data_IF_082406621325
#
_entry.id   IF_082406621325
#
_cell.length_a   1.000
_cell.length_b   1.000
_cell.length_c   1.000
_cell.angle_alpha   90.00
_cell.angle_beta   90.00
_cell.angle_gamma   90.00
#
_symmetry.space_group_name_H-M   'P 1'
#
loop_
_entity.id
_entity.type
_entity.pdbx_description
1 polymer ?
#
# COMPACT_ATOMS: atom_id res chain seq x y z
N UNK A 1 -11.09 -49.37 5.12
CA UNK A 1 -10.21 -48.34 5.75
C UNK A 1 -10.10 -47.25 5.31
N UNK A 2 -10.27 -45.75 5.50
CA UNK A 2 -10.07 -45.25 4.70
C UNK A 2 -8.51 -44.26 5.22
N UNK A 3 -7.55 -43.80 4.19
CA UNK A 3 -6.62 -43.25 4.34
C UNK A 3 -6.00 -41.86 4.08
N UNK A 4 -6.46 -41.01 4.96
CA UNK A 4 -6.51 -39.34 4.12
C UNK A 4 -5.47 -39.08 4.04
N UNK A 5 -5.36 -38.77 2.60
CA UNK A 5 -4.18 -37.67 2.29
C UNK A 5 -4.06 -36.77 2.42
N UNK A 6 -3.37 -36.45 3.51
CA UNK A 6 -2.74 -34.53 3.61
C UNK A 6 -1.73 -34.17 3.11
N UNK A 7 -2.33 -33.47 2.13
CA UNK A 7 -1.33 -32.78 1.39
C UNK A 7 -0.92 -31.18 1.51
N UNK A 8 0.65 -30.99 1.86
CA UNK A 8 0.57 -29.75 2.30
C UNK A 8 1.73 -28.74 1.64
N UNK A 9 1.69 -28.08 1.23
CA UNK A 9 2.23 -27.13 0.05
C UNK A 9 3.85 -26.49 0.84
N UNK A 10 4.58 -26.44 -0.15
CA UNK A 10 6.16 -26.37 0.46
C UNK A 10 6.53 -25.01 0.33
N UNK A 11 7.49 -24.53 1.21
CA UNK A 11 8.21 -22.84 1.27
C UNK A 11 8.94 -22.29 -0.05
N UNK A 12 9.52 -23.88 -0.25
CA UNK A 12 10.92 -24.14 -1.45
C UNK A 12 10.66 -23.19 -2.77
N UNK A 13 9.48 -23.20 -3.11
CA UNK A 13 8.98 -22.51 -4.53
C UNK A 13 9.18 -21.25 -4.47
N UNK A 14 8.98 -20.50 -3.40
CA UNK A 14 9.24 -19.34 -3.02
C UNK A 14 10.60 -19.09 -2.84
N UNK A 15 11.58 -19.91 -2.62
CA UNK A 15 12.99 -20.13 -2.21
C UNK A 15 14.00 -20.21 -3.24
N UNK A 16 13.35 -20.93 -4.54
CA UNK A 16 14.24 -20.99 -5.74
C UNK A 16 13.98 -20.00 -6.79
N UNK A 17 12.80 -19.42 -6.33
CA UNK A 17 12.69 -18.11 -7.12
C UNK A 17 13.46 -17.05 -6.31
N UNK A 18 13.46 -16.37 -5.13
CA UNK A 18 14.35 -15.99 -4.45
C UNK A 18 15.64 -16.27 -5.13
N UNK A 19 16.60 -17.27 -4.89
CA UNK A 19 17.40 -17.88 -5.50
C UNK A 19 17.60 -17.50 -6.98
N UNK A 20 16.82 -17.70 -7.76
CA UNK A 20 17.00 -17.45 -9.26
C UNK A 20 16.92 -16.33 -9.75
N UNK A 21 16.39 -15.38 -8.69
CA UNK A 21 16.30 -13.58 -8.78
C UNK A 21 17.56 -13.05 -8.17
N UNK A 22 18.52 -13.55 -7.24
CA UNK A 22 19.98 -13.44 -6.99
C UNK A 22 20.87 -13.24 -8.03
N UNK A 23 20.57 -14.42 -9.24
CA UNK A 23 21.39 -14.79 -10.79
C UNK A 23 21.38 -13.66 -11.58
N UNK A 24 20.73 -12.43 -11.52
CA UNK A 24 20.39 -11.55 -12.78
C UNK A 24 20.73 -10.12 -12.15
N UNK A 25 21.56 -10.06 -11.11
CA UNK A 25 22.52 -9.08 -10.86
C UNK A 25 23.92 -9.18 -11.66
N UNK A 26 23.71 -7.95 -12.26
CA UNK A 26 24.99 -7.47 -13.29
C UNK A 26 25.80 -8.46 -14.71
N UNK A 27 25.88 -8.11 -15.23
CA UNK A 27 26.39 -8.55 -16.45
C UNK A 27 26.07 -7.76 -17.64
N UNK A 28 25.91 -6.51 -17.99
CA UNK A 28 26.74 -5.86 -19.21
C UNK A 28 26.52 -3.95 -18.90
N UNK A 29 27.97 -3.73 -18.90
CA UNK A 29 27.80 -2.15 -19.16
C UNK A 29 28.00 -1.41 -20.34
N UNK A 30 26.75 -1.76 -21.30
CA UNK A 30 26.98 -0.57 -22.53
C UNK A 30 25.80 -0.72 -22.99
N UNK A 31 25.24 0.03 -22.98
CA UNK A 31 23.65 0.80 -23.89
C UNK A 31 23.25 1.71 -23.79
N UNK A 32 23.79 3.10 -24.54
CA UNK A 32 23.39 4.18 -24.49
C UNK A 32 22.19 4.42 -25.07
N UNK A 33 21.14 4.48 -24.39
CA UNK A 33 20.20 4.96 -25.06
C UNK A 33 19.82 6.53 -25.19
N UNK A 34 19.54 6.38 -26.41
CA UNK A 34 19.56 7.91 -27.23
C UNK A 34 17.92 8.05 -27.47
N UNK A 35 17.64 8.54 -26.79
CA UNK A 35 15.76 9.03 -27.39
C UNK A 35 15.46 10.30 -26.20
N UNK A 36 15.02 11.63 -27.03
CA UNK A 36 14.81 13.03 -26.44
C UNK A 36 15.95 13.73 -26.56
N UNK A 37 16.10 13.94 -27.72
CA UNK A 37 16.91 15.33 -28.23
C UNK A 37 15.55 16.17 -28.62
N UNK A 38 15.62 17.17 -27.99
CA UNK A 38 14.60 18.43 -27.96
C UNK A 38 12.89 18.70 -27.13
N UNK A 39 13.25 19.19 -25.79
CA UNK A 39 12.58 20.30 -25.67
C UNK A 39 13.72 21.09 -24.51
N UNK A 40 13.98 22.05 -24.81
CA UNK A 40 14.82 23.28 -23.77
C UNK A 40 13.84 23.78 -23.05
N UNK A 41 13.47 23.04 -21.69
CA UNK A 41 12.29 23.76 -20.66
C UNK A 41 13.20 23.53 -19.40
N UNK A 42 13.64 24.59 -18.69
CA UNK A 42 14.03 24.53 -17.50
C UNK A 42 13.31 23.71 -16.35
N UNK A 43 13.91 22.74 -16.25
CA UNK A 43 13.61 21.48 -15.42
C UNK A 43 14.41 21.86 -14.02
N UNK A 44 13.84 22.53 -13.20
CA UNK A 44 13.84 22.17 -11.59
C UNK A 44 14.46 20.67 -11.71
N UNK A 45 15.16 19.89 -11.53
CA UNK A 45 14.82 18.25 -10.78
C UNK A 45 13.97 18.51 -9.50
N UNK A 46 13.20 18.26 -9.51
CA UNK A 46 12.30 17.55 -8.21
C UNK A 46 12.96 17.02 -7.97
N UNK A 47 13.42 16.72 -6.24
CA UNK A 47 13.39 16.11 -5.85
C UNK A 47 12.19 15.14 -5.73
N UNK A 48 11.91 13.62 -5.93
CA UNK A 48 11.00 12.74 -5.96
C UNK A 48 11.31 12.63 -4.78
N UNK A 49 10.03 12.76 -3.74
CA UNK A 49 10.09 12.54 -2.45
C UNK A 49 10.06 10.91 -2.35
N UNK A 50 9.95 10.74 -0.84
CA UNK A 50 9.73 8.94 -0.69
C UNK A 50 8.33 8.60 -1.39
N UNK A 51 7.47 9.49 -0.57
CA UNK A 51 6.29 9.08 -1.16
C UNK A 51 5.72 8.97 -2.70
N UNK A 52 6.39 10.49 -3.38
CA UNK A 52 6.34 10.14 -5.06
C UNK A 52 7.29 8.94 -5.51
N UNK A 53 8.39 8.31 -5.15
CA UNK A 53 8.86 7.17 -5.54
C UNK A 53 7.57 5.78 -5.19
N UNK A 54 7.59 5.97 -4.49
CA UNK A 54 6.35 4.79 -3.36
C UNK A 54 5.05 4.68 -4.54
N UNK A 55 4.49 5.65 -5.01
CA UNK A 55 3.62 5.95 -6.27
C UNK A 55 4.16 5.06 -7.53
N UNK A 56 5.08 5.61 -7.41
CA UNK A 56 5.90 5.27 -8.69
C UNK A 56 6.19 3.81 -8.93
N UNK A 57 6.39 3.61 -7.84
CA UNK A 57 6.71 1.59 -8.18
C UNK A 57 5.27 0.98 -7.53
N UNK A 58 4.72 1.59 -6.88
CA UNK A 58 3.06 1.11 -6.82
C UNK A 58 2.46 0.79 -7.81
N UNK A 59 2.34 1.43 -8.85
CA UNK A 59 1.79 2.00 -10.16
C UNK A 59 2.14 0.26 -11.18
N UNK A 60 3.58 -0.25 -10.92
CA UNK A 60 4.23 -1.12 -11.67
C UNK A 60 4.07 -2.66 -10.74
N UNK A 61 2.97 -2.57 -9.84
CA UNK A 61 3.06 -3.99 -9.42
C UNK A 61 1.79 -4.08 -9.24
N UNK A 62 1.23 -5.65 -9.13
CA UNK A 62 0.06 -5.96 -9.00
C UNK A 62 -0.39 -6.41 -7.21
N UNK A 63 0.42 -5.98 -6.62
CA UNK A 63 0.12 -6.01 -5.52
C UNK A 63 0.64 -4.64 -4.45
N UNK A 64 0.43 -4.59 -3.28
CA UNK A 64 0.16 -3.16 -2.20
C UNK A 64 1.61 -3.50 -1.68
N UNK A 65 2.51 -2.32 -1.77
CA UNK A 65 3.84 -2.09 -1.46
C UNK A 65 3.68 -2.02 0.41
N UNK A 66 4.05 -3.06 1.14
CA UNK A 66 4.34 -2.37 2.53
C UNK A 66 5.71 -1.47 2.95
N UNK A 67 5.14 -0.86 3.47
CA UNK A 67 6.05 0.86 3.72
C UNK A 67 6.94 0.05 5.31
N UNK A 68 8.24 0.09 5.63
CA UNK A 68 8.37 -0.23 7.10
C UNK A 68 8.22 0.78 7.89
N UNK A 69 7.80 0.86 9.16
CA UNK A 69 7.73 1.32 9.85
C UNK A 69 8.79 1.70 10.82
N UNK A 70 9.88 1.53 10.65
CA UNK A 70 11.30 1.52 11.46
C UNK A 70 12.61 1.04 10.34
N UNK A 71 13.12 1.89 10.55
CA UNK A 71 14.48 2.04 10.02
C UNK A 71 15.60 2.24 10.94
N UNK A 72 16.54 1.34 11.25
CA UNK A 72 17.36 2.07 11.96
C UNK A 72 18.59 3.35 11.85
N UNK A 73 19.12 3.85 12.80
CA UNK A 73 19.51 5.11 12.66
C UNK A 73 20.35 5.34 11.91
N UNK A 74 20.86 6.04 11.07
CA UNK A 74 22.01 6.33 9.91
C UNK A 74 21.77 5.96 8.38
N UNK A 75 20.77 4.89 8.50
CA UNK A 75 20.27 4.27 7.04
C UNK A 75 18.71 5.73 6.48
N UNK A 76 19.58 5.87 5.81
CA UNK A 76 18.34 6.92 4.81
C UNK A 76 18.41 6.32 3.25
N UNK A 77 16.85 6.63 3.15
CA UNK A 77 16.35 6.31 1.87
C UNK A 77 16.83 6.53 0.43
N UNK A 78 17.22 5.57 0.09
CA UNK A 78 18.21 5.88 -1.98
C UNK A 78 16.81 5.21 -2.41
N UNK A 79 16.11 4.60 -2.50
CA UNK A 79 15.06 4.16 -3.81
C UNK A 79 13.74 3.21 -3.72
N UNK A 80 13.20 3.43 -4.16
CA UNK A 80 11.58 2.69 -4.13
C UNK A 80 11.95 2.03 -5.44
N UNK A 81 11.67 0.66 -6.07
CA UNK A 81 11.51 -0.03 -7.29
C UNK A 81 10.23 -0.93 -7.26
N UNK A 82 9.06 -1.08 -8.49
CA UNK A 82 8.21 -2.50 -8.49
C UNK A 82 8.65 -2.29 -9.85
N UNK A 83 8.58 -3.44 -10.13
CA UNK A 83 9.18 -4.36 -11.34
C UNK A 83 8.15 -5.50 -11.52
N UNK A 84 7.59 -5.92 -12.64
CA UNK A 84 6.66 -7.04 -12.94
C UNK A 84 8.31 -8.01 -14.05
N UNK A 85 8.13 -8.99 -13.70
CA UNK A 85 9.03 -10.13 -14.36
C UNK A 85 7.93 -11.31 -15.18
N UNK A 86 8.13 -11.39 -16.13
CA UNK A 86 7.37 -12.44 -16.85
C UNK A 86 7.98 -13.13 -17.50
N UNK A 87 8.46 -14.14 -16.57
CA UNK A 87 9.39 -15.63 -16.81
C UNK A 87 8.60 -16.45 -18.19
N UNK A 88 9.25 -17.31 -18.57
CA UNK A 88 8.84 -18.75 -19.17
C UNK A 88 8.08 -19.48 -18.13
N UNK A 89 8.43 -19.93 -17.03
CA UNK A 89 8.25 -20.59 -15.94
C UNK A 89 7.07 -19.60 -15.34
N UNK A 90 7.33 -18.68 -14.41
CA UNK A 90 6.30 -18.26 -13.51
C UNK A 90 6.50 -16.53 -13.99
N UNK A 91 5.86 -15.73 -13.37
CA UNK A 91 5.47 -14.28 -13.67
C UNK A 91 5.23 -13.84 -12.25
N UNK A 92 6.16 -12.75 -12.01
CA UNK A 92 6.35 -12.33 -10.43
C UNK A 92 6.16 -11.18 -10.82
N UNK A 93 5.66 -10.31 -9.43
CA UNK A 93 5.97 -8.52 -9.35
C UNK A 93 6.75 -8.60 -8.13
N UNK A 94 7.89 -7.66 -8.26
CA UNK A 94 8.54 -7.27 -6.66
C UNK A 94 8.15 -5.78 -6.49
N UNK A 95 8.36 -5.24 -5.28
CA UNK A 95 9.13 -4.36 -4.98
C UNK A 95 10.69 -4.15 -3.78
N UNK A 96 11.34 -2.87 -4.13
CA UNK A 96 12.42 -3.33 -3.41
C UNK A 96 12.88 -1.83 -2.96
N UNK A 97 12.93 -1.35 -1.49
CA UNK A 97 13.48 -0.43 -1.23
C UNK A 97 14.32 -0.60 -0.88
N UNK A 98 15.49 0.47 -1.08
CA UNK A 98 16.85 0.54 -0.79
C UNK A 98 17.05 1.65 0.05
N UNK A 99 18.06 1.25 1.26
CA UNK A 99 18.36 2.38 2.33
C UNK A 99 19.55 2.17 2.24
N UNK A 100 20.48 3.52 2.68
CA UNK A 100 22.00 3.79 2.53
C UNK A 100 22.59 3.95 3.95
N UNK A 101 23.43 3.68 4.27
CA UNK A 101 24.01 4.40 5.63
C UNK A 101 25.97 4.64 5.41
N UNK A 102 26.41 5.42 4.70
CA UNK A 102 27.70 5.10 4.01
C UNK A 102 27.60 4.28 3.17
N UNK A 103 28.87 3.40 3.25
CA UNK A 103 28.89 2.09 2.52
C UNK A 103 27.82 0.71 2.62
N UNK A 104 27.25 0.99 3.85
CA UNK A 104 26.33 -0.08 4.55
C UNK A 104 24.92 0.15 3.06
N UNK A 105 24.69 -1.45 2.87
CA UNK A 105 23.04 -1.24 1.43
C UNK A 105 22.23 -2.29 2.54
N UNK A 106 21.26 -1.82 2.86
CA UNK A 106 19.79 -2.12 3.14
C UNK A 106 18.73 -2.56 2.18
N UNK A 107 18.37 -3.80 1.62
CA UNK A 107 16.89 -3.68 1.16
C UNK A 107 15.99 -4.75 1.75
N UNK A 108 14.80 -4.19 1.39
CA UNK A 108 13.76 -4.92 1.56
C UNK A 108 12.75 -5.09 0.61
N UNK A 109 12.56 -6.22 0.29
CA UNK A 109 12.15 -7.22 -0.52
C UNK A 109 10.71 -7.45 -0.29
N UNK A 110 9.43 -7.50 -1.55
CA UNK A 110 8.69 -7.93 -1.27
C UNK A 110 8.46 -8.14 -3.01
N UNK A 111 7.56 -9.58 -2.63
CA UNK A 111 7.43 -10.54 -3.89
C UNK A 111 6.27 -11.87 -3.71
N UNK A 112 5.64 -11.47 -4.86
CA UNK A 112 4.30 -12.08 -5.39
C UNK A 112 4.64 -12.95 -6.52
N UNK A 113 4.25 -14.34 -6.69
CA UNK A 113 3.91 -15.19 -7.69
C UNK A 113 2.45 -15.06 -8.10
N UNK A 114 2.89 -13.91 -9.38
CA UNK A 114 1.34 -13.64 -10.27
C UNK A 114 1.01 -14.90 -11.05
N UNK A 115 1.40 -15.75 -11.56
CA UNK A 115 1.24 -16.68 -12.53
C UNK A 115 2.54 -17.91 -12.41
N UNK A 116 2.15 -19.60 -12.59
CA UNK A 116 2.93 -20.35 -12.74
C UNK A 116 2.23 -21.13 -14.15
N UNK A 117 3.26 -21.11 -14.93
CA UNK A 117 2.73 -22.14 -16.10
C UNK A 117 3.02 -23.92 -16.42
N UNK A 118 3.56 -24.17 -15.45
CA UNK A 118 3.47 -25.26 -15.59
C UNK A 118 3.56 -26.25 -14.17
N UNK A 119 2.56 -27.32 -14.20
CA UNK A 119 2.10 -27.62 -12.98
C UNK A 119 3.02 -29.05 -13.19
N UNK A 120 3.97 -29.28 -13.48
CA UNK A 120 4.55 -30.52 -13.18
C UNK A 120 5.64 -30.06 -11.95
N UNK A 121 5.20 -31.28 -10.86
CA UNK A 121 5.52 -31.40 -9.62
C UNK A 121 7.09 -32.07 -9.94
N UNK A 122 7.72 -30.88 -9.13
CA UNK A 122 9.16 -31.26 -9.20
C UNK A 122 9.63 -31.93 -8.01
N UNK A 123 10.63 -33.37 -8.21
CA UNK A 123 10.64 -33.80 -6.73
C UNK A 123 11.85 -33.43 -6.09
N UNK A 124 11.13 -33.16 -4.33
CA UNK A 124 12.00 -32.69 -3.45
C UNK A 124 13.41 -33.47 -2.73
N UNK A 125 14.13 -33.75 -3.83
CA UNK A 125 15.60 -34.34 -3.08
C UNK A 125 16.21 -32.73 -2.72
N UNK A 126 15.48 -31.62 -1.62
CA UNK A 126 16.06 -30.86 -1.32
C UNK A 126 16.98 -30.61 -0.11
N UNK A 127 18.16 -30.08 -0.07
CA UNK A 127 18.72 -30.22 1.28
C UNK A 127 18.13 -29.30 2.13
N UNK A 128 18.28 -30.35 3.60
CA UNK A 128 17.21 -29.45 4.67
C UNK A 128 17.87 -27.93 4.50
N UNK A 129 17.09 -27.28 5.25
CA UNK A 129 17.32 -26.19 4.97
C UNK A 129 18.12 -25.39 6.36
N UNK A 130 19.40 -25.32 6.67
CA UNK A 130 19.78 -24.92 7.68
C UNK A 130 20.04 -23.94 8.31
N UNK A 131 19.09 -22.43 7.57
CA UNK A 131 18.52 -21.10 7.96
C UNK A 131 18.46 -21.40 9.33
N UNK A 132 18.69 -20.16 10.57
CA UNK A 132 18.30 -20.11 11.63
C UNK A 132 17.10 -19.80 11.41
N UNK A 133 16.31 -20.61 12.15
CA UNK A 133 15.01 -20.15 12.55
C UNK A 133 14.17 -18.66 13.67
N UNK A 134 13.94 -18.02 13.42
CA UNK A 134 13.45 -16.52 13.92
C UNK A 134 11.83 -16.35 14.34
N UNK A 135 11.43 -15.61 14.98
CA UNK A 135 9.87 -15.16 15.20
C UNK A 135 9.84 -13.84 14.79
N UNK A 136 8.74 -13.47 13.88
CA UNK A 136 8.70 -12.15 13.54
C UNK A 136 7.38 -12.18 13.70
N UNK A 137 6.63 -11.48 14.67
CA UNK A 137 5.57 -11.02 15.55
C UNK A 137 4.44 -12.58 15.32
N UNK A 138 5.57 -13.72 15.20
CA UNK A 138 4.49 -14.77 15.13
C UNK A 138 4.38 -15.63 14.50
N UNK A 139 4.67 -14.70 12.97
CA UNK A 139 5.43 -15.72 11.74
C UNK A 139 7.01 -15.88 11.86
N UNK A 140 7.09 -17.27 11.76
CA UNK A 140 8.16 -18.09 11.53
C UNK A 140 8.77 -17.39 10.15
N UNK A 141 10.35 -16.72 10.31
CA UNK A 141 11.28 -16.34 9.52
C UNK A 141 12.66 -17.57 9.25
N UNK A 142 13.16 -17.26 8.55
CA UNK A 142 15.02 -17.45 8.44
C UNK A 142 16.11 -16.69 8.07
N UNK A 143 16.18 -16.65 9.05
CA UNK A 143 18.16 -16.15 9.30
C UNK A 143 19.05 -17.06 8.33
N UNK A 144 19.93 -16.26 7.70
CA UNK A 144 21.77 -16.78 7.10
C UNK A 144 22.36 -15.47 7.20
N UNK A 145 23.39 -15.93 7.48
CA UNK A 145 24.79 -15.02 7.17
C UNK A 145 25.52 -15.69 5.56
N UNK A 146 25.59 -14.97 4.41
CA UNK A 146 26.23 -15.99 3.44
C UNK A 146 27.25 -14.89 2.43
N UNK A 147 28.24 -14.98 3.08
CA UNK A 147 29.73 -14.17 2.37
C UNK A 147 29.54 -12.92 2.86
N UNK A 148 29.27 -12.73 4.21
CA UNK A 148 28.95 -11.43 4.88
C UNK A 148 27.57 -10.88 4.89
N UNK A 149 26.58 -11.09 3.60
CA UNK A 149 25.36 -10.82 3.63
C UNK A 149 24.88 -11.18 4.29
N UNK A 150 24.37 -10.76 5.55
CA UNK A 150 22.72 -11.12 6.27
C UNK A 150 22.06 -10.95 5.64
N UNK A 151 20.58 -12.01 5.72
CA UNK A 151 19.80 -12.59 4.82
C UNK A 151 18.56 -12.59 5.77
N UNK A 152 17.10 -11.75 6.23
CA UNK A 152 16.23 -12.30 6.82
C UNK A 152 14.70 -12.82 5.95
N UNK A 153 13.94 -13.56 6.16
CA UNK A 153 12.97 -13.80 4.71
C UNK A 153 11.58 -14.11 5.76
N UNK A 154 10.91 -13.89 5.23
CA UNK A 154 9.60 -14.59 5.58
C UNK A 154 8.30 -14.34 4.99
N UNK A 155 7.04 -15.16 5.34
CA UNK A 155 5.63 -14.53 4.48
C UNK A 155 4.66 -14.30 5.68
N UNK A 156 4.02 -13.33 4.78
CA UNK A 156 2.63 -12.71 5.30
C UNK A 156 1.43 -13.04 4.30
N UNK A 157 1.20 -14.20 4.19
CA UNK A 157 0.13 -15.01 2.76
C UNK A 157 0.86 -15.55 1.53
N UNK A 158 0.38 -14.98 0.60
CA UNK A 158 1.37 -15.12 -0.90
C UNK A 158 2.24 -14.28 -0.76
N UNK A 159 2.65 -13.07 0.08
CA UNK A 159 3.32 -12.19 -0.02
C UNK A 159 4.82 -12.76 0.66
N UNK A 160 5.86 -12.95 0.20
CA UNK A 160 7.20 -13.30 0.81
C UNK A 160 8.03 -12.16 0.58
N UNK A 161 8.99 -11.82 1.81
CA UNK A 161 9.31 -10.66 2.16
C UNK A 161 11.01 -10.89 2.57
N UNK A 162 12.07 -10.17 2.45
CA UNK A 162 13.24 -10.34 2.45
C UNK A 162 13.68 -9.19 2.84
N UNK A 163 14.83 -9.32 4.30
CA UNK A 163 15.74 -8.26 4.00
C UNK A 163 17.17 -8.69 4.10
N UNK A 164 17.75 -7.73 3.14
CA UNK A 164 19.61 -8.39 2.59
C UNK A 164 19.90 -6.85 2.99
N UNK A 165 20.79 -7.18 3.67
CA UNK A 165 21.87 -6.01 4.35
C UNK A 165 23.80 -6.23 4.00
N UNK A 166 24.46 -5.80 3.48
CA UNK A 166 25.81 -5.57 2.97
C UNK A 166 26.72 -4.62 3.09
N UNK A 167 27.76 -4.59 3.06
CA UNK A 167 28.91 -3.40 3.35
C UNK A 167 29.28 -3.73 1.93
N UNK A 168 30.22 -2.52 1.31
CA UNK A 168 30.45 -2.39 -0.05
C UNK A 168 31.83 -1.68 0.15
N UNK A 169 32.97 -2.43 0.09
CA UNK A 169 34.03 -1.90 0.29
C UNK A 169 35.02 -2.73 -0.94
N UNK A 170 34.98 -1.39 -1.93
CA UNK A 170 35.03 -1.32 -3.18
C UNK A 170 34.65 -1.94 -4.53
N UNK A 171 35.58 -3.22 -4.80
CA UNK A 171 34.19 -4.01 -5.34
C UNK A 171 33.71 -5.63 -4.74
N UNK A 172 34.22 -5.38 -3.37
CA UNK A 172 34.02 -6.62 -2.21
C UNK A 172 32.73 -6.63 -1.33
N UNK A 173 32.09 -7.46 -1.69
CA UNK A 173 31.16 -7.07 -0.62
C UNK A 173 31.31 -8.13 1.02
N UNK A 174 31.36 -7.30 1.86
CA UNK A 174 31.61 -7.60 3.15
C UNK A 174 30.19 -7.90 4.12
N UNK A 175 30.70 -7.73 5.47
CA UNK A 175 29.73 -8.01 6.76
C UNK A 175 29.03 -6.45 6.56
N UNK A 176 27.51 -6.21 6.72
CA UNK A 176 26.77 -5.25 7.17
C UNK A 176 27.07 -5.32 8.88
N UNK A 177 27.21 -4.01 9.99
CA UNK A 177 27.37 -3.79 11.06
C UNK A 177 25.58 -3.91 11.44
N UNK A 178 24.67 -3.97 10.42
CA UNK A 178 23.33 -4.51 11.11
C UNK A 178 23.10 -5.97 11.70
N UNK A 179 22.77 -5.38 13.01
CA UNK A 179 22.67 -6.76 13.82
C UNK A 179 21.28 -7.96 13.18
N UNK A 180 21.49 -8.96 13.80
CA UNK A 180 20.23 -9.57 13.28
C UNK A 180 19.03 -9.46 14.44
N UNK A 181 19.03 -8.78 15.44
CA UNK A 181 18.11 -8.11 16.46
C UNK A 181 17.01 -6.75 15.52
N UNK A 182 17.91 -6.31 14.89
CA UNK A 182 18.00 -4.94 14.27
C UNK A 182 17.42 -4.93 12.55
N UNK A 183 17.62 -6.63 12.09
CA UNK A 183 17.00 -6.80 10.86
C UNK A 183 15.29 -7.43 11.59
N UNK A 184 15.48 -7.97 12.49
CA UNK A 184 13.95 -8.51 12.90
C UNK A 184 13.05 -7.22 13.21
N UNK A 185 13.68 -6.38 14.00
CA UNK A 185 13.16 -5.23 14.25
C UNK A 185 12.17 -4.68 13.28
N UNK A 186 12.85 -4.49 11.76
CA UNK A 186 12.71 -4.11 10.44
C UNK A 186 11.78 -5.01 10.15
N UNK A 187 11.98 -6.46 10.15
CA UNK A 187 10.91 -6.92 9.72
C UNK A 187 9.47 -7.11 10.34
N UNK A 188 9.67 -6.60 11.56
CA UNK A 188 8.35 -6.58 12.77
C UNK A 188 7.60 -5.41 12.25
N UNK A 189 8.12 -4.00 12.02
CA UNK A 189 7.78 -2.87 10.90
C UNK A 189 7.25 -3.31 10.06
N UNK A 190 7.48 -3.84 8.80
CA UNK A 190 6.92 -4.59 8.11
C UNK A 190 5.59 -4.93 7.87
N UNK A 191 4.31 -3.90 7.92
CA UNK A 191 3.27 -4.67 8.26
C UNK A 191 2.12 -3.23 7.91
N UNK A 192 0.83 -3.52 7.41
CA UNK A 192 -0.22 -2.95 7.21
C UNK A 192 -0.32 -2.29 8.61
N UNK A 193 -0.59 -0.75 8.42
CA UNK A 193 -1.13 0.20 9.74
C UNK A 193 -2.42 -0.30 9.55
N UNK A 194 -2.32 -0.71 11.35
CA UNK A 194 -3.75 -0.64 11.75
C UNK A 194 -4.53 0.37 11.39
N UNK A 195 -6.06 0.93 11.42
CA UNK A 195 -6.94 1.85 11.33
C UNK A 195 -6.60 2.85 12.29
N UNK A 196 -6.58 3.02 13.63
CA UNK A 196 -5.95 3.64 14.40
C UNK A 196 -4.67 4.50 14.17
N UNK A 197 -3.55 3.67 13.92
CA UNK A 197 -2.77 4.20 12.95
C UNK A 197 -2.88 5.28 11.89
N UNK A 198 -3.65 4.70 11.34
CA UNK A 198 -3.91 5.55 10.10
C UNK A 198 -4.53 7.04 10.01
N UNK A 199 -5.61 6.70 11.19
CA UNK A 199 -6.47 8.24 11.78
C UNK A 199 -5.55 8.68 12.72
N UNK A 200 -4.60 8.33 13.55
CA UNK A 200 -3.61 8.85 14.44
C UNK A 200 -2.61 9.98 13.29
N UNK A 201 -2.28 9.59 12.18
CA UNK A 201 -1.51 10.43 10.73
C UNK A 201 -2.05 11.29 10.71
N UNK A 202 -3.64 10.95 10.08
CA UNK A 202 -4.06 11.86 9.33
C UNK A 202 -4.72 12.87 10.53
N UNK A 203 -4.88 12.76 12.33
CA UNK A 203 -5.02 13.42 12.89
C UNK A 203 -3.81 14.19 13.37
N UNK A 204 -2.51 14.44 12.95
CA UNK A 204 -1.67 15.28 13.01
C UNK A 204 -1.59 16.72 11.65
N UNK A 205 -2.36 16.18 10.87
CA UNK A 205 -2.32 16.80 9.44
C UNK A 205 -3.75 18.12 9.89
N UNK A 206 -4.74 18.00 10.95
CA UNK A 206 -6.00 18.43 10.72
C UNK A 206 -6.37 19.24 12.32
N UNK A 207 -6.83 19.98 12.51
CA UNK A 207 -6.71 20.55 13.85
C UNK A 207 -8.59 20.26 14.43
N UNK A 208 -9.30 19.66 14.14
CA UNK A 208 -10.35 18.95 14.17
C UNK A 208 -10.38 17.41 15.01
N UNK A 209 -11.48 17.02 15.62
CA UNK A 209 -11.18 15.47 16.25
C UNK A 209 -11.78 14.86 14.44
N UNK A 210 -11.29 13.82 14.58
CA UNK A 210 -11.29 12.80 13.18
C UNK A 210 -12.71 12.10 13.75
N UNK A 211 -13.82 11.90 12.85
CA UNK A 211 -14.64 11.06 13.38
C UNK A 211 -14.74 9.80 12.92
N UNK A 212 -15.00 8.42 13.44
CA UNK A 212 -14.81 7.71 12.96
C UNK A 212 -16.28 6.55 13.02
N UNK A 213 -16.64 6.09 12.00
CA UNK A 213 -17.92 5.08 12.04
C UNK A 213 -17.94 3.88 13.29
N UNK A 214 -19.24 4.10 13.51
CA UNK A 214 -18.89 2.57 14.88
C UNK A 214 -19.39 1.34 13.86
N UNK A 215 -20.27 1.93 12.65
CA UNK A 215 -20.55 0.89 11.86
C UNK A 215 -19.77 0.81 10.45
N UNK A 216 -19.33 -0.72 10.01
CA UNK A 216 -19.30 -0.72 8.44
C UNK A 216 -19.82 -1.75 7.78
N UNK A 217 -20.25 -1.36 6.54
CA UNK A 217 -21.10 -2.27 5.69
C UNK A 217 -20.29 -3.49 5.15
N UNK A 218 -20.85 -4.47 5.56
CA UNK A 218 -20.44 -5.75 5.25
C UNK A 218 -19.40 -6.05 4.17
N UNK A 219 -17.88 -6.86 4.50
CA UNK A 219 -17.02 -6.77 3.41
C UNK A 219 -16.12 -5.73 3.08
N UNK A 220 -16.78 -4.61 3.85
CA UNK A 220 -15.57 -3.31 3.40
C UNK A 220 -14.75 -3.09 4.79
N UNK A 221 -12.96 -2.53 4.52
CA UNK A 221 -12.66 -2.42 5.70
C UNK A 221 -12.02 -1.64 5.50
N UNK A 222 -11.20 -0.23 6.40
CA UNK A 222 -10.19 0.76 5.88
C UNK A 222 -9.25 0.62 5.37
N UNK A 223 -9.06 1.43 3.93
CA UNK A 223 -7.84 1.43 3.24
C UNK A 223 -6.77 2.37 3.83
N UNK A 224 -6.52 1.76 5.11
CA UNK A 224 -5.36 2.68 6.00
C UNK A 224 -4.26 3.33 5.32
N UNK A 225 -4.28 3.32 4.17
CA UNK A 225 -2.62 3.90 3.43
C UNK A 225 -2.98 5.13 2.56
N UNK A 226 -4.43 5.02 2.14
CA UNK A 226 -5.09 6.57 1.58
C UNK A 226 -5.92 7.31 2.49
N UNK A 227 -5.86 6.91 3.95
CA UNK A 227 -6.46 7.70 4.88
C UNK A 227 -5.50 8.80 4.90
N UNK A 228 -5.78 10.20 4.95
CA UNK A 228 -4.90 11.31 5.05
C UNK A 228 -5.94 12.63 5.72
N UNK A 229 -5.53 13.22 5.89
CA UNK A 229 -5.51 15.02 6.43
C UNK A 229 -4.96 15.60 5.87
N UNK A 230 -5.59 16.76 5.18
CA UNK A 230 -5.11 17.69 4.14
C UNK A 230 -5.12 19.39 4.73
N UNK A 231 -4.62 20.17 4.58
CA UNK A 231 -4.63 21.61 5.11
C UNK A 231 -4.55 22.75 3.58
N UNK A 232 -5.47 23.09 3.48
CA UNK A 232 -5.54 23.88 2.08
C UNK A 232 -5.49 25.49 2.55
N UNK A 233 -4.43 26.46 2.17
CA UNK A 233 -4.52 27.67 2.22
C UNK A 233 -4.64 28.33 0.92
N UNK A 234 -5.63 29.07 0.35
CA UNK A 234 -5.90 29.49 -0.42
C UNK A 234 -6.26 31.03 0.14
N UNK A 235 -6.10 32.06 -0.78
CA UNK A 235 -6.56 33.20 -0.92
C UNK A 235 -7.54 33.44 -0.47
N UNK A 236 -8.75 33.01 -1.20
CA UNK A 236 -10.46 32.74 -1.27
C UNK A 236 -11.00 31.57 -0.30
N UNK A 237 -10.24 30.93 -0.04
CA UNK A 237 -10.50 29.05 0.77
C UNK A 237 -9.19 29.14 1.67
N UNK A 238 -10.20 28.91 2.93
CA UNK A 238 -8.87 28.00 4.21
C UNK A 238 -9.85 27.02 4.15
N UNK A 239 -9.44 25.82 4.55
CA UNK A 239 -9.87 24.57 4.60
C UNK A 239 -9.17 23.47 5.19
N UNK A 240 -9.82 22.52 5.83
CA UNK A 240 -8.96 21.22 6.33
C UNK A 240 -10.15 19.75 6.03
N UNK A 241 -9.37 19.19 5.65
CA UNK A 241 -10.31 17.99 4.67
C UNK A 241 -9.49 16.47 5.44
N UNK A 242 -10.23 15.89 5.95
CA UNK A 242 -9.88 14.40 6.25
C UNK A 242 -10.91 13.44 4.93
N UNK A 243 -9.97 12.30 4.68
CA UNK A 243 -10.61 11.50 3.64
C UNK A 243 -9.99 9.92 4.35
N UNK A 244 -11.20 8.99 4.73
CA UNK A 244 -10.94 8.34 5.19
C UNK A 244 -11.57 7.03 4.41
N UNK A 245 -10.75 6.17 3.13
CA UNK A 245 -10.98 5.30 2.22
C UNK A 245 -11.36 3.92 2.98
N UNK A 246 -12.97 3.25 2.00
CA UNK A 246 -12.77 2.23 2.93
C UNK A 246 -12.83 1.13 1.33
N UNK A 247 -12.62 -0.01 1.61
CA UNK A 247 -12.34 -1.23 0.18
C UNK A 247 -12.92 -2.38 0.49
N UNK A 248 -13.89 -3.02 -0.35
CA UNK A 248 -14.58 -4.13 -0.37
C UNK A 248 -13.64 -5.21 -1.24
N UNK A 249 -13.06 -5.63 -1.08
CA UNK A 249 -12.27 -7.41 -2.21
C UNK A 249 -11.47 -7.66 -1.35
N UNK A 250 -10.54 -8.45 -2.13
CA UNK A 250 -9.06 -9.03 -1.14
C UNK A 250 -8.17 -7.98 -1.18
N UNK A 251 -7.35 -8.27 -0.40
CA UNK A 251 -5.84 -7.31 -0.37
C UNK A 251 -5.04 -6.91 -0.92
N UNK A 252 -5.20 -8.09 -2.78
CA UNK A 252 -4.31 -8.02 -3.71
C UNK A 252 -4.99 -7.95 -5.24
N UNK A 253 -6.15 -7.77 -5.36
CA UNK A 253 -7.10 -7.90 -7.14
C UNK A 253 -8.24 -7.48 -6.85
N UNK A 254 -8.00 -7.01 -8.18
CA UNK A 254 -9.31 -6.79 -8.99
C UNK A 254 -10.74 -6.45 -9.17
N UNK A 255 -11.37 -6.37 -7.96
CA UNK A 255 -12.75 -5.72 -7.75
C UNK A 255 -12.75 -5.16 -6.19
N UNK A 256 -12.11 -3.80 -6.71
CA UNK A 256 -12.36 -2.74 -4.99
C UNK A 256 -13.63 -2.18 -5.47
N UNK A 257 -15.12 -2.14 -4.86
CA UNK A 257 -15.66 -1.41 -4.27
C UNK A 257 -15.07 -0.44 -3.42
N UNK A 258 -15.00 1.15 -3.87
CA UNK A 258 -14.48 1.85 -2.64
C UNK A 258 -15.60 2.32 -2.09
N UNK A 259 -15.55 3.16 -0.99
CA UNK A 259 -16.36 4.24 0.18
C UNK A 259 -15.32 4.79 0.67
N UNK A 260 -15.83 5.73 0.51
CA UNK A 260 -14.91 6.95 1.15
C UNK A 260 -15.68 7.86 2.08
N UNK A 261 -15.47 8.19 3.27
CA UNK A 261 -15.85 9.05 4.38
C UNK A 261 -14.82 10.33 4.20
N UNK A 262 -15.31 11.34 3.53
CA UNK A 262 -14.67 12.74 4.12
C UNK A 262 -15.13 13.27 4.91
N UNK A 263 -14.60 14.18 5.68
CA UNK A 263 -14.58 15.45 6.54
C UNK A 263 -14.06 16.51 5.98
N UNK A 264 -14.80 17.74 6.00
CA UNK A 264 -14.96 18.98 5.49
C UNK A 264 -14.77 20.33 6.61
N UNK A 265 -14.25 20.88 7.03
CA UNK A 265 -14.06 21.90 7.71
C UNK A 265 -13.38 23.39 6.99
N UNK A 266 -14.35 24.58 7.20
CA UNK A 266 -14.13 25.22 6.06
C UNK A 266 -14.03 26.64 7.23
N UNK A 267 -12.93 27.24 7.50
CA UNK A 267 -12.17 28.04 8.09
C UNK A 267 -12.58 29.36 7.65
N UNK A 268 -11.97 29.55 6.07
CA UNK A 268 -12.31 30.72 5.56
C UNK A 268 -12.75 30.49 4.38
N UNK A 269 -13.85 31.01 3.54
CA UNK A 269 -14.50 31.26 2.52
C UNK A 269 -14.98 32.56 1.67
N UNK A 270 -14.26 33.46 1.48
CA UNK A 270 -14.83 34.52 0.74
C UNK A 270 -15.40 34.43 -0.55
N UNK A 271 -15.53 33.48 -1.39
CA UNK A 271 -15.91 32.73 -2.60
C UNK A 271 -17.54 33.33 -2.12
N UNK A 272 -17.93 34.10 -3.01
CA UNK A 272 -19.45 34.47 -3.61
C UNK A 272 -20.03 33.64 -4.64
N UNK A 273 -20.33 32.21 -4.40
CA UNK A 273 -20.56 31.49 -5.28
C UNK A 273 -21.83 30.96 -5.25
N UNK A 274 -22.97 32.11 -5.66
CA UNK A 274 -24.14 31.80 -5.74
C UNK A 274 -24.53 30.39 -5.62
N UNK A 275 -25.34 30.10 -5.07
CA UNK A 275 -25.71 28.24 -4.70
C UNK A 275 -25.84 27.89 -6.77
N UNK A 276 -24.73 27.13 -6.90
CA UNK A 276 -25.26 26.96 -8.13
C UNK A 276 -25.94 25.15 -7.61
N UNK A 277 -27.77 25.74 -7.82
CA UNK A 277 -28.58 24.57 -8.11
C UNK A 277 -27.94 23.37 -8.91
N UNK A 278 -27.49 22.29 -8.94
CA UNK A 278 -27.34 21.27 -9.23
C UNK A 278 -28.96 20.40 -9.72
N UNK A 279 -29.00 20.61 -10.98
CA UNK A 279 -30.02 19.73 -11.33
C UNK A 279 -30.47 18.50 -11.03
N UNK A 280 -29.89 18.03 -10.66
CA UNK A 280 -29.23 16.59 -10.17
C UNK A 280 -30.56 16.16 -9.10
N UNK A 281 -31.78 15.12 -9.39
CA UNK A 281 -31.98 14.78 -8.35
C UNK A 281 -31.77 14.03 -7.34
N UNK A 282 -32.07 14.36 -5.86
CA UNK A 282 -31.09 14.01 -4.50
C UNK A 282 -32.70 13.52 -3.95
N UNK A 283 -32.28 12.75 -3.09
CA UNK A 283 -33.37 12.39 -1.76
C UNK A 283 -32.85 12.52 -0.10
N UNK A 284 -34.11 12.97 0.26
CA UNK A 284 -33.48 13.41 1.66
C UNK A 284 -33.82 12.39 2.47
N UNK A 285 -32.93 11.97 3.47
CA UNK A 285 -32.80 11.37 4.68
C UNK A 285 -32.37 11.98 5.90
N UNK A 286 -32.95 11.46 7.01
CA UNK A 286 -32.66 11.84 8.34
C UNK A 286 -31.46 10.81 8.89
N UNK A 287 -30.37 11.57 9.29
CA UNK A 287 -29.27 11.54 9.64
C UNK A 287 -29.06 11.75 11.46
N UNK A 288 -30.02 10.75 12.20
CA UNK A 288 -29.45 11.56 14.05
C UNK A 288 -30.03 13.06 14.32
N UNK A 289 -30.83 13.32 13.16
CA UNK A 289 -31.92 14.46 13.58
C UNK A 289 -31.47 15.50 12.37
N UNK A 290 -30.18 15.23 11.98
CA UNK A 290 -29.58 16.06 10.50
C UNK A 290 -30.43 15.68 9.15
N UNK A 291 -30.98 16.78 8.37
CA UNK A 291 -31.17 16.15 7.36
C UNK A 291 -29.63 16.02 6.01
N UNK A 292 -30.03 15.11 5.44
CA UNK A 292 -28.81 14.31 4.90
C UNK A 292 -29.11 14.55 3.20
N UNK A 293 -28.47 14.42 2.62
CA UNK A 293 -28.52 14.52 0.99
C UNK A 293 -28.00 13.25 0.10
N UNK A 294 -29.08 12.86 -0.09
CA UNK A 294 -28.65 11.23 -1.38
C UNK A 294 -28.77 11.81 -2.58
N UNK A 295 -27.50 11.49 -3.28
CA UNK A 295 -27.54 11.83 -4.94
C UNK A 295 -26.93 10.08 -5.31
N UNK A 296 -27.62 9.52 -6.19
CA UNK A 296 -27.55 8.61 -7.14
C UNK A 296 -27.02 8.65 -8.67
N UNK A 297 -25.95 8.70 -9.37
CA UNK A 297 -25.68 8.94 -10.73
C UNK A 297 -26.34 8.35 -11.53
N UNK A 298 -25.82 8.82 -12.89
CA UNK A 298 -26.33 7.76 -13.45
C UNK A 298 -25.66 6.61 -14.16
N UNK A 299 -24.12 7.04 -13.55
CA UNK A 299 -23.20 6.35 -13.63
C UNK A 299 -23.02 5.19 -12.61
N UNK A 300 -23.74 5.17 -11.50
CA UNK A 300 -24.32 4.32 -10.39
C UNK A 300 -23.13 4.60 -8.84
N UNK A 301 -22.92 6.07 -9.10
CA UNK A 301 -21.83 6.75 -8.24
C UNK A 301 -23.00 7.05 -7.18
N UNK A 302 -22.69 7.02 -5.55
CA UNK A 302 -23.84 7.40 -4.81
C UNK A 302 -23.10 8.13 -3.61
N UNK A 303 -23.56 9.06 -3.55
CA UNK A 303 -22.83 10.58 -2.35
C UNK A 303 -24.34 10.48 -1.40
N UNK A 304 -23.75 10.97 -0.34
CA UNK A 304 -24.56 10.80 1.20
C UNK A 304 -24.15 12.21 1.76
N UNK A 305 -24.75 12.82 1.66
CA UNK A 305 -23.94 14.14 3.00
C UNK A 305 -24.89 14.62 3.54
N UNK A 306 -24.23 15.66 4.63
CA UNK A 306 -24.73 16.18 6.18
C UNK A 306 -24.00 16.84 6.55
N UNK A 307 -24.41 17.70 7.43
CA UNK A 307 -23.80 18.64 8.44
C UNK A 307 -23.67 17.71 9.74
N UNK A 308 -22.41 17.86 10.46
CA UNK A 308 -22.45 17.84 11.55
C UNK A 308 -21.89 18.79 12.30
N UNK A 309 -22.24 19.40 13.05
CA UNK A 309 -21.66 20.97 13.75
C UNK A 309 -21.36 21.93 12.64
N UNK A 310 -19.29 22.00 12.84
CA UNK A 310 -19.37 22.57 11.29
C UNK A 310 -18.46 22.03 10.68
N UNK A 311 -18.86 20.55 10.60
CA UNK A 311 -18.05 19.93 9.42
C UNK A 311 -19.18 19.79 8.92
N UNK A 312 -19.02 19.42 7.17
CA UNK A 312 -19.58 19.18 5.89
C UNK A 312 -18.85 17.52 5.95
N UNK A 313 -19.66 16.73 5.81
CA UNK A 313 -19.62 15.03 6.03
C UNK A 313 -20.10 14.41 4.61
N UNK A 314 -19.46 13.81 3.85
CA UNK A 314 -19.34 13.12 2.83
C UNK A 314 -19.07 11.91 2.82
N UNK A 315 -20.42 10.55 2.51
CA UNK A 315 -19.84 9.48 2.11
C UNK A 315 -20.04 9.22 1.04
N UNK A 316 -19.44 8.39 -0.32
CA UNK A 316 -19.30 8.31 -1.57
C UNK A 316 -18.71 6.94 -1.86
N UNK A 317 -19.58 6.43 -2.81
CA UNK A 317 -18.96 4.80 -3.08
C UNK A 317 -19.34 4.77 -4.87
N UNK A 318 -18.11 4.07 -5.35
CA UNK A 318 -17.67 4.04 -6.55
C UNK A 318 -16.99 2.75 -6.94
N UNK A 319 -16.85 2.41 -7.78
CA UNK A 319 -16.06 1.03 -8.05
C UNK A 319 -15.77 1.10 -9.77
N UNK A 320 -14.32 1.20 -10.02
CA UNK A 320 -13.32 0.93 -11.37
C UNK A 320 -14.26 -0.60 -12.02
N UNK A 321 -14.39 -0.48 -13.05
CA UNK A 321 -14.40 -1.81 -14.03
C UNK A 321 -13.62 -1.52 -15.54
N UNK A 322 -12.64 -1.83 -16.06
CA UNK A 322 -11.93 -1.85 -17.03
C UNK A 322 -11.84 -0.21 -17.66
N UNK A 323 -11.04 0.53 -16.85
CA UNK A 323 -11.03 2.12 -16.82
C UNK A 323 -12.53 3.31 -16.61
N UNK A 324 -13.55 2.45 -16.51
CA UNK A 324 -15.04 3.07 -16.28
C UNK A 324 -15.31 2.91 -14.82
N UNK A 325 -16.19 4.49 -14.03
CA UNK A 325 -16.47 4.63 -12.59
C UNK A 325 -17.62 3.98 -12.96
N UNK A 326 -18.32 2.95 -12.26
CA UNK A 326 -19.64 2.39 -12.07
C UNK A 326 -20.07 2.90 -10.97
N UNK A 327 -21.25 2.18 -10.12
CA UNK A 327 -21.69 2.37 -9.22
C UNK A 327 -21.71 1.25 -8.09
N UNK A 328 -21.49 1.03 -7.16
CA UNK A 328 -21.46 -0.10 -5.79
C UNK A 328 -22.58 -0.85 -5.72
N UNK A 329 -22.49 -1.91 -5.50
CA UNK A 329 -23.58 -2.77 -4.87
C UNK A 329 -24.00 -2.12 -3.03
N UNK A 330 -23.59 -1.11 -2.63
CA UNK A 330 -23.46 -0.47 -1.14
C UNK A 330 -25.18 0.07 -1.39
N UNK A 331 -26.10 0.25 -0.60
CA UNK A 331 -27.36 0.36 -0.93
C UNK A 331 -27.42 1.60 -0.13
N UNK A 332 -28.66 2.34 -0.09
CA UNK A 332 -28.91 3.61 1.04
C UNK A 332 -28.72 3.73 2.50
N UNK A 333 -29.65 2.36 2.57
CA UNK A 333 -29.87 1.34 3.95
C UNK A 333 -28.19 1.68 4.28
N UNK A 334 -27.83 1.27 3.79
CA UNK A 334 -26.19 1.20 4.31
C UNK A 334 -25.59 2.37 4.59
N UNK A 335 -26.07 2.84 3.82
CA UNK A 335 -24.83 4.31 3.84
C UNK A 335 -25.20 5.08 5.12
N UNK A 336 -26.85 5.20 5.34
CA UNK A 336 -27.53 5.96 6.44
C UNK A 336 -27.46 5.05 7.82
N UNK A 337 -27.10 4.20 7.49
CA UNK A 337 -26.12 3.38 8.88
C UNK A 337 -25.29 3.53 9.07
N UNK A 338 -24.20 3.87 8.26
CA UNK A 338 -22.99 4.15 8.35
C UNK A 338 -22.43 5.60 9.20
N UNK A 339 -23.87 6.49 8.00
CA UNK A 339 -23.52 7.79 8.71
C UNK A 339 -23.66 8.33 10.15
N UNK A 340 -25.29 7.43 10.07
CA UNK A 340 -25.28 7.33 11.33
C UNK A 340 -24.45 6.82 13.03
N UNK A 341 -23.58 5.99 12.22
CA UNK A 341 -22.71 5.52 13.40
C UNK A 341 -21.62 6.60 13.37
N UNK A 342 -21.12 7.62 12.91
CA UNK A 342 -19.92 8.54 12.87
C UNK A 342 -20.17 9.17 14.38
N UNK A 343 -19.21 8.84 15.22
CA UNK A 343 -19.46 9.67 16.48
C UNK A 343 -18.30 10.83 16.60
#
# INVERSE_FOLDING_TARGET
MKKSILIGVSIVAVLAILLAVVALGFGDASTKFNAFADAQANNKISEITMEGAIQQAQSNVSFRILEPMYIPSGYKFDSVTGTKFTGVMIDIDMSSFSYKNGDEQLTIKETIVVKTRDNRTQSSDLPKDTREIVNINGIEGRYSLENGIKLLSWKIGNLSLSIKSWKNEGQNQTGSSLSKEEMIKIAESVREKTPDEAVAEAQEKVSFKILQPSYMPAGYRMNTWQASGTKFRGSSLEAEQVMIPYIKGDEFFEKDENLDLKELLIIKDDTDVSESISGTPYKFIDINGTQGRFLEETSGMKSLNWEKGNLSLTISSYAYKENNVTGTSITLEEMAKMARSVK
#
